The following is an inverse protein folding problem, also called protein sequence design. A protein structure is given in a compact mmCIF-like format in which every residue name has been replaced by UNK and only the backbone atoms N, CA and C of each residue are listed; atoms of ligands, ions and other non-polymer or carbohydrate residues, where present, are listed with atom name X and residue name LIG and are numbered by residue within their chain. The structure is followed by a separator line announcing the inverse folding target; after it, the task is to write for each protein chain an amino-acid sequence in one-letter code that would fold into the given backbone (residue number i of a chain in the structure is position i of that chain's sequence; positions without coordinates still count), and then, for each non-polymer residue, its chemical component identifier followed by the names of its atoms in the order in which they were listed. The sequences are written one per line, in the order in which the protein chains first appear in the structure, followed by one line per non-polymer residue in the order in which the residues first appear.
data_IF_873839286443
#
_entry.id   IF_873839286443
#
_cell.length_a   1.000
_cell.length_b   1.000
_cell.length_c   1.000
_cell.angle_alpha   90.00
_cell.angle_beta   90.00
_cell.angle_gamma   90.00
#
_symmetry.space_group_name_H-M   'P 1'
#
loop_
_entity.id
_entity.type
_entity.pdbx_description
1 polymer ?
#
# COMPACT_ATOMS: atom_id res chain seq x y z
N UNK A 1 14.34 52.71 -12.40
CA UNK A 1 14.97 51.45 -12.79
C UNK A 1 13.91 50.33 -12.51
N UNK A 2 13.29 49.69 -13.54
CA UNK A 2 12.24 48.58 -13.24
C UNK A 2 12.93 46.98 -13.97
N UNK A 3 13.29 46.27 -12.84
CA UNK A 3 13.47 45.43 -12.56
C UNK A 3 12.04 44.20 -12.60
N UNK A 4 11.71 43.59 -13.70
CA UNK A 4 11.02 42.51 -13.69
C UNK A 4 11.42 41.09 -13.44
N UNK A 5 10.47 41.48 -12.00
CA UNK A 5 10.35 39.32 -11.67
C UNK A 5 9.77 39.06 -13.16
N UNK A 6 10.68 38.41 -13.34
CA UNK A 6 9.76 37.03 -14.85
C UNK A 6 9.40 35.91 -14.10
N UNK A 7 8.18 35.88 -14.45
CA UNK A 7 7.14 34.95 -14.18
C UNK A 7 7.41 33.72 -14.95
N UNK A 8 8.49 32.47 -14.48
CA UNK A 8 8.46 31.20 -15.11
C UNK A 8 7.27 30.52 -15.47
N UNK A 9 7.22 30.71 -16.99
CA UNK A 9 5.74 29.63 -17.55
C UNK A 9 6.12 28.43 -17.39
N UNK A 10 5.25 27.66 -17.07
CA UNK A 10 5.12 26.40 -16.74
C UNK A 10 5.72 25.70 -18.43
N UNK A 11 7.02 24.73 -18.01
CA UNK A 11 7.90 24.54 -19.09
C UNK A 11 6.97 23.29 -19.67
N UNK A 12 7.22 23.28 -20.77
CA UNK A 12 6.58 22.41 -22.37
C UNK A 12 6.46 20.96 -21.95
N UNK A 13 5.00 20.79 -21.93
CA UNK A 13 4.58 19.34 -22.28
C UNK A 13 5.57 18.71 -23.07
N UNK A 14 6.30 17.57 -23.12
CA UNK A 14 7.28 17.07 -24.00
C UNK A 14 6.10 16.98 -25.16
N UNK A 15 6.29 17.65 -26.59
CA UNK A 15 5.02 17.12 -27.47
C UNK A 15 6.31 15.86 -27.75
N UNK A 16 5.00 14.64 -27.27
CA UNK A 16 5.43 13.20 -28.26
C UNK A 16 5.22 13.32 -29.81
N UNK A 17 6.04 13.12 -30.62
CA UNK A 17 5.80 13.38 -32.04
C UNK A 17 5.41 12.02 -32.32
N UNK A 18 4.06 12.21 -33.11
CA UNK A 18 3.72 10.73 -33.77
C UNK A 18 4.17 10.12 -34.55
N UNK A 19 5.18 11.07 -35.55
CA UNK A 19 6.24 10.62 -36.45
C UNK A 19 7.61 9.74 -35.02
N UNK A 20 6.91 9.28 -34.24
CA UNK A 20 8.45 8.42 -33.65
C UNK A 20 7.93 7.53 -33.12
N UNK A 21 6.27 6.61 -33.74
CA UNK A 21 5.86 5.97 -33.81
C UNK A 21 5.65 5.05 -35.08
N UNK A 22 7.28 4.83 -35.14
CA UNK A 22 7.64 3.61 -36.07
C UNK A 22 7.38 1.89 -35.51
N UNK A 23 6.13 1.32 -35.41
CA UNK A 23 6.12 -0.07 -35.10
C UNK A 23 7.36 -0.67 -35.76
N UNK A 24 8.42 -1.42 -34.66
CA UNK A 24 9.65 -2.23 -35.12
C UNK A 24 8.96 -3.65 -36.27
N UNK A 25 10.08 -3.62 -37.10
CA UNK A 25 9.98 -4.67 -38.09
C UNK A 25 11.18 -5.32 -37.41
N UNK A 26 10.58 -6.81 -36.89
CA UNK A 26 11.59 -7.75 -36.48
C UNK A 26 12.02 -8.06 -35.12
N UNK A 27 11.90 -9.44 -34.82
CA UNK A 27 12.03 -9.37 -33.55
C UNK A 27 13.12 -9.83 -32.66
N UNK A 28 13.51 -8.85 -32.76
CA UNK A 28 14.53 -7.80 -31.54
C UNK A 28 13.87 -8.20 -30.13
N UNK A 29 14.00 -8.12 -28.78
CA UNK A 29 13.57 -7.77 -27.54
C UNK A 29 13.18 -6.53 -27.16
N UNK A 30 11.48 -5.53 -27.80
CA UNK A 30 11.52 -4.40 -28.01
C UNK A 30 11.71 -3.89 -26.20
N UNK A 31 12.93 -3.09 -26.28
CA UNK A 31 12.91 -2.03 -25.40
C UNK A 31 11.52 -0.69 -25.23
N UNK A 32 10.79 -1.18 -24.92
CA UNK A 32 9.45 -0.63 -24.82
C UNK A 32 10.22 0.72 -24.81
N UNK A 33 9.53 1.58 -25.57
CA UNK A 33 10.00 3.20 -26.12
C UNK A 33 9.19 4.00 -25.24
N UNK A 34 8.20 3.69 -24.22
CA UNK A 34 7.02 3.62 -23.35
C UNK A 34 7.16 3.41 -21.79
N UNK A 35 8.48 3.94 -21.22
CA UNK A 35 8.72 3.70 -19.96
C UNK A 35 9.21 5.34 -20.13
N UNK A 36 7.84 6.24 -19.60
CA UNK A 36 8.25 7.44 -18.70
C UNK A 36 9.36 7.58 -17.60
N UNK A 37 10.07 7.84 -17.94
CA UNK A 37 10.85 8.00 -16.38
C UNK A 37 10.12 7.87 -15.52
N UNK A 38 10.54 7.10 -14.53
CA UNK A 38 9.62 7.09 -13.04
C UNK A 38 10.33 8.66 -12.64
N UNK A 39 8.92 9.53 -12.11
CA UNK A 39 9.41 10.54 -12.13
C UNK A 39 10.47 11.20 -11.33
N UNK A 40 11.09 12.14 -11.65
CA UNK A 40 11.28 13.27 -10.36
C UNK A 40 9.82 13.96 -9.83
N UNK A 41 8.77 13.33 -10.62
CA UNK A 41 7.13 13.14 -10.45
C UNK A 41 6.66 12.52 -9.20
N UNK A 42 7.71 12.08 -8.25
CA UNK A 42 7.44 10.87 -6.64
C UNK A 42 6.57 12.72 -6.17
N UNK A 43 5.30 12.93 -6.25
CA UNK A 43 4.49 13.61 -5.07
C UNK A 43 5.57 14.07 -4.09
N UNK A 44 6.32 15.10 -3.14
CA UNK A 44 7.14 14.94 -2.80
C UNK A 44 6.01 15.09 -0.93
N UNK A 45 6.47 13.98 -0.03
CA UNK A 45 5.96 13.50 1.14
C UNK A 45 5.64 14.80 2.29
N UNK A 46 5.51 15.29 2.72
CA UNK A 46 5.22 15.93 3.07
C UNK A 46 5.98 15.55 4.58
N UNK A 47 6.73 15.89 4.81
CA UNK A 47 7.58 15.32 6.35
C UNK A 47 5.98 15.66 7.45
N UNK A 48 5.74 14.10 8.22
CA UNK A 48 4.83 13.99 9.29
C UNK A 48 4.89 15.20 9.80
N UNK A 49 5.79 15.93 10.73
CA UNK A 49 6.16 17.27 11.24
C UNK A 49 5.39 18.32 10.72
N UNK A 50 5.61 18.43 9.82
CA UNK A 50 5.36 19.59 8.83
C UNK A 50 3.60 19.34 8.37
N UNK A 51 3.40 18.30 8.60
CA UNK A 51 2.01 17.83 8.32
C UNK A 51 1.12 17.85 9.22
N UNK A 52 1.89 17.66 10.42
CA UNK A 52 1.25 18.33 12.07
C UNK A 52 0.77 19.35 12.15
N UNK A 53 1.91 20.02 11.83
CA UNK A 53 2.14 21.90 12.63
C UNK A 53 0.63 22.01 11.78
N UNK A 54 0.53 21.97 10.45
CA UNK A 54 -0.49 21.95 9.58
C UNK A 54 -1.95 21.94 10.52
N UNK A 55 -1.92 21.12 10.77
CA UNK A 55 -3.44 20.54 11.18
C UNK A 55 -3.64 21.28 12.92
N UNK A 56 -3.09 20.79 13.66
CA UNK A 56 -2.48 21.58 15.27
C UNK A 56 -3.98 22.94 15.61
N UNK A 57 -4.11 23.86 14.91
CA UNK A 57 -5.67 24.69 14.59
C UNK A 57 -6.67 24.21 14.39
N UNK A 58 -6.73 22.86 13.21
CA UNK A 58 -7.77 22.26 12.62
C UNK A 58 -8.80 21.99 13.06
N UNK A 59 -10.21 21.92 12.93
CA UNK A 59 -11.09 21.40 13.78
C UNK A 59 -11.17 19.62 14.25
N UNK A 60 -11.44 19.71 15.37
CA UNK A 60 -11.14 18.27 16.05
C UNK A 60 -11.66 17.04 14.79
N UNK A 61 -12.47 17.24 14.04
CA UNK A 61 -12.70 15.85 13.13
C UNK A 61 -11.33 15.87 12.42
N UNK A 62 -10.93 17.23 11.74
CA UNK A 62 -10.02 16.65 10.69
C UNK A 62 -8.39 16.69 11.78
N UNK A 63 -8.23 17.34 12.83
CA UNK A 63 -7.32 16.51 14.02
C UNK A 63 -7.42 14.90 13.87
N UNK A 64 -8.29 14.36 14.19
CA UNK A 64 -8.37 13.35 14.25
C UNK A 64 -8.44 12.53 12.81
N UNK A 65 -8.86 12.82 12.13
CA UNK A 65 -8.41 12.03 10.74
C UNK A 65 -7.07 11.99 10.25
N UNK A 66 -6.21 13.39 10.78
CA UNK A 66 -4.87 13.24 10.69
C UNK A 66 -3.93 11.86 10.98
N UNK A 67 -4.63 11.80 12.31
CA UNK A 67 -4.14 10.63 13.43
C UNK A 67 -4.54 9.39 12.29
N UNK A 68 -5.67 9.42 11.54
CA UNK A 68 -5.45 7.55 10.62
C UNK A 68 -4.43 7.50 9.27
N UNK A 69 -4.42 8.96 9.03
CA UNK A 69 -3.59 9.04 8.20
C UNK A 69 -2.27 9.06 7.73
N UNK A 70 -1.80 9.88 8.72
CA UNK A 70 -0.38 9.73 8.79
C UNK A 70 0.26 8.46 8.93
N UNK A 71 1.63 9.01 8.00
CA UNK A 71 2.24 7.66 7.95
C UNK A 71 3.22 7.53 8.73
N UNK A 72 3.78 6.76 8.84
CA UNK A 72 4.70 6.50 10.63
C UNK A 72 6.01 5.65 9.75
N UNK A 73 6.81 6.28 10.38
CA UNK A 73 8.32 5.69 9.80
C UNK A 73 9.33 4.55 10.88
N UNK A 74 7.73 3.43 10.82
CA UNK A 74 8.24 2.32 11.56
C UNK A 74 8.93 1.69 10.19
N UNK A 75 10.15 0.33 11.04
CA UNK A 75 11.02 -0.07 9.98
C UNK A 75 10.12 -0.87 9.18
N UNK A 76 9.64 -1.63 9.48
CA UNK A 76 8.57 -2.45 8.57
C UNK A 76 8.10 -1.84 7.39
N UNK A 77 6.98 -0.08 7.66
CA UNK A 77 6.79 0.13 6.85
C UNK A 77 7.65 1.23 5.70
N UNK A 78 8.54 1.53 6.28
CA UNK A 78 10.15 1.84 5.07
C UNK A 78 10.21 0.57 4.80
N UNK A 79 10.41 -0.14 5.10
CA UNK A 79 11.30 -1.71 4.72
C UNK A 79 10.59 -1.79 3.29
N UNK A 80 8.65 -1.86 3.25
CA UNK A 80 7.58 -2.37 3.02
C UNK A 80 7.80 -1.48 1.11
N UNK A 81 7.71 -0.12 1.52
CA UNK A 81 8.10 1.05 0.47
C UNK A 81 9.21 1.48 -0.09
N UNK A 82 10.09 0.79 0.82
CA UNK A 82 11.46 1.09 -0.28
C UNK A 82 11.11 -0.29 -1.18
N UNK A 83 11.29 -1.45 -0.46
CA UNK A 83 11.22 -2.66 -1.85
C UNK A 83 10.40 -2.37 -2.53
N UNK A 84 9.01 -1.90 -2.09
CA UNK A 84 8.35 -1.62 -3.35
C UNK A 84 8.37 -0.76 -4.91
N UNK A 85 9.30 -0.06 -4.20
CA UNK A 85 9.61 1.56 -5.07
C UNK A 85 11.16 0.69 -6.10
N UNK A 86 11.83 -0.07 -5.15
CA UNK A 86 12.91 -0.71 -6.15
C UNK A 86 12.56 -1.61 -6.92
N UNK A 87 11.27 -2.75 -7.25
CA UNK A 87 10.76 -3.06 -7.66
C UNK A 87 10.15 -2.19 -9.04
N UNK A 88 9.81 -1.24 -8.45
CA UNK A 88 8.84 0.03 -10.09
C UNK A 88 10.43 0.18 -10.29
N UNK A 89 11.13 0.48 -10.04
CA UNK A 89 12.95 1.19 -10.47
C UNK A 89 13.28 -0.14 -11.41
N UNK A 90 13.26 -1.30 -11.57
CA UNK A 90 13.66 -2.48 -11.94
C UNK A 90 12.55 -2.88 -13.11
N UNK A 91 11.39 -2.43 -13.16
CA UNK A 91 10.63 -2.95 -14.80
C UNK A 91 11.47 -2.38 -15.49
N UNK A 92 11.28 -2.99 -16.59
CA UNK A 92 12.13 -2.48 -17.72
C UNK A 92 13.34 -1.98 -17.92
N UNK A 93 13.92 -2.61 -16.86
CA UNK A 93 15.48 -2.30 -16.80
C UNK A 93 15.78 -4.21 -16.84
N UNK A 94 14.90 -4.91 -16.01
CA UNK A 94 15.28 -6.09 -16.35
C UNK A 94 14.28 -6.97 -16.71
N UNK A 95 14.73 -8.34 -17.14
CA UNK A 95 13.61 -8.93 -18.17
C UNK A 95 12.67 -9.84 -16.68
N UNK A 96 13.53 -10.15 -15.73
CA UNK A 96 12.63 -10.57 -14.45
C UNK A 96 12.59 -9.85 -13.10
N UNK A 97 11.99 -8.50 -12.99
CA UNK A 97 12.28 -7.57 -12.10
C UNK A 97 11.89 -8.26 -10.49
N UNK A 98 11.50 -9.51 -9.92
CA UNK A 98 11.11 -9.72 -9.20
C UNK A 98 10.11 -9.70 -8.61
N UNK A 99 9.25 -9.67 -7.25
CA UNK A 99 8.14 -9.48 -6.27
C UNK A 99 8.86 -9.49 -5.04
N UNK A 100 7.69 -8.79 -4.58
CA UNK A 100 7.61 -9.11 -2.95
C UNK A 100 5.90 -9.83 -2.52
N UNK A 101 6.40 -10.05 -1.00
CA UNK A 101 5.38 -10.81 -0.43
C UNK A 101 5.31 -9.97 1.03
N UNK A 102 4.45 -9.32 1.32
CA UNK A 102 4.09 -8.69 2.34
C UNK A 102 3.15 -9.68 3.36
N UNK A 103 3.43 -9.63 4.16
CA UNK A 103 2.43 -10.50 5.61
C UNK A 103 2.51 -9.86 6.83
N UNK A 104 1.25 -9.94 7.22
CA UNK A 104 0.81 -9.18 9.00
C UNK A 104 -0.99 -9.64 8.66
N UNK A 105 -1.03 -9.28 10.21
CA UNK A 105 -2.10 -9.47 10.96
C UNK A 105 -3.71 -9.08 10.04
N UNK A 106 -4.73 -8.79 10.43
CA UNK A 106 -5.30 -8.00 9.88
C UNK A 106 -5.34 -6.86 10.59
N UNK A 107 -5.48 -5.55 10.44
CA UNK A 107 -5.01 -3.97 10.82
C UNK A 107 -4.05 -3.79 11.30
N UNK A 108 -3.06 -4.34 10.54
CA UNK A 108 -1.75 -4.56 10.72
C UNK A 108 -1.14 -3.51 9.90
N UNK A 109 -1.65 -2.43 8.62
CA UNK A 109 -1.15 -1.90 7.71
C UNK A 109 -0.86 -2.17 6.42
N UNK A 110 -1.27 -3.39 6.00
CA UNK A 110 -0.55 -3.70 4.89
C UNK A 110 -1.47 -2.77 3.41
N UNK A 111 -3.11 -3.05 4.07
CA UNK A 111 -3.69 -1.83 2.12
C UNK A 111 -3.25 -0.47 2.99
N UNK A 112 -2.73 -0.21 4.07
CA UNK A 112 -2.21 1.77 4.38
C UNK A 112 -0.68 1.37 3.50
N UNK A 113 0.12 0.80 3.21
CA UNK A 113 1.25 1.29 2.55
C UNK A 113 0.84 1.13 0.90
N UNK A 114 -0.28 -0.05 0.65
CA UNK A 114 -0.90 -0.11 -0.74
C UNK A 114 -1.34 1.41 -1.40
N UNK A 115 -1.94 2.17 -0.07
CA UNK A 115 -2.58 3.49 0.15
C UNK A 115 -1.55 4.49 -0.40
N UNK A 116 -0.67 4.42 0.68
CA UNK A 116 1.08 5.20 0.57
C UNK A 116 1.26 5.41 -0.82
N UNK A 117 1.60 4.19 -1.13
CA UNK A 117 2.30 4.36 -2.68
C UNK A 117 1.78 4.54 -3.78
N UNK A 118 0.26 3.88 -3.55
CA UNK A 118 -0.64 4.96 -4.67
C UNK A 118 -0.56 6.48 -4.52
N UNK A 119 -0.97 7.08 -3.44
CA UNK A 119 -0.59 8.70 -3.51
C UNK A 119 0.76 8.97 -3.93
N UNK A 120 1.65 8.44 -3.79
CA UNK A 120 3.04 8.90 -3.99
C UNK A 120 3.41 8.89 -5.26
N UNK A 121 2.43 8.18 -6.35
CA UNK A 121 2.48 7.87 -7.40
C UNK A 121 1.24 7.76 -7.94
N UNK A 122 0.53 9.07 -8.11
CA UNK A 122 -0.99 8.80 -8.74
C UNK A 122 -1.30 8.55 -9.93
N UNK A 123 -2.24 8.20 -10.61
CA UNK A 123 -3.07 7.79 -12.01
C UNK A 123 -2.60 9.41 -12.69
N UNK A 124 -2.03 9.52 -13.92
CA UNK A 124 -2.24 10.80 -14.72
C UNK A 124 -3.30 10.70 -15.63
N UNK A 125 -3.84 11.34 -16.64
CA UNK A 125 -4.82 11.18 -17.40
C UNK A 125 -4.32 12.59 -18.87
N UNK A 126 -3.84 12.08 -19.79
CA UNK A 126 -3.69 13.03 -20.85
C UNK A 126 -5.00 13.03 -22.01
N UNK A 127 -4.83 14.10 -22.84
CA UNK A 127 -6.23 13.57 -23.84
C UNK A 127 -5.99 12.24 -24.73
N UNK A 128 -4.68 11.94 -24.37
CA UNK A 128 -4.52 10.48 -25.75
C UNK A 128 -4.11 9.29 -24.70
N UNK A 129 -3.45 9.84 -23.70
CA UNK A 129 -2.50 8.22 -22.38
C UNK A 129 -3.44 8.54 -21.44
N UNK A 130 -3.98 7.20 -20.70
CA UNK A 130 -4.29 7.48 -19.31
C UNK A 130 -2.63 6.88 -18.64
N UNK A 131 -2.10 7.58 -17.67
CA UNK A 131 -1.17 6.67 -16.79
C UNK A 131 -1.38 6.02 -15.84
N UNK A 132 -1.08 5.12 -15.52
CA UNK A 132 -0.99 4.50 -14.04
C UNK A 132 0.08 3.47 -13.38
N UNK A 133 0.99 3.84 -12.64
CA UNK A 133 2.26 3.50 -12.53
C UNK A 133 2.04 2.77 -11.17
N UNK A 134 0.98 2.16 -10.40
CA UNK A 134 0.60 1.58 -9.66
C UNK A 134 -0.84 1.16 -9.90
N UNK A 135 -0.96 -0.61 -10.70
CA UNK A 135 -2.56 -0.90 -10.56
C UNK A 135 -2.72 -1.61 -9.25
N UNK A 136 -3.71 -2.48 -8.73
CA UNK A 136 -4.33 -2.77 -7.82
C UNK A 136 -5.55 -3.46 -7.74
N UNK A 137 -5.07 -4.57 -7.21
CA UNK A 137 -6.51 -5.67 -7.47
C UNK A 137 -6.56 -6.16 -5.81
N UNK A 138 -7.87 -6.05 -5.31
CA UNK A 138 -8.17 -7.24 -4.61
C UNK A 138 -9.08 -8.16 -4.82
N UNK A 139 -8.46 -9.46 -4.01
CA UNK A 139 -9.08 -10.33 -4.33
C UNK A 139 -9.77 -10.74 -3.05
N UNK A 140 -11.26 -11.34 -3.32
CA UNK A 140 -12.75 -11.90 -2.57
C UNK A 140 -12.18 -13.35 -2.18
N UNK A 141 -13.15 -13.32 -1.29
CA UNK A 141 -13.20 -14.96 -1.14
C UNK A 141 -13.12 -16.02 -2.12
N UNK A 142 -12.44 -16.84 -2.21
CA UNK A 142 -12.44 -17.80 -3.18
C UNK A 142 -11.83 -17.24 -4.93
N UNK A 143 -10.93 -16.36 -4.77
CA UNK A 143 -10.55 -15.87 -5.93
C UNK A 143 -10.55 -16.32 -7.26
N UNK A 144 -10.87 -16.14 -8.48
CA UNK A 144 -10.45 -17.40 -9.55
C UNK A 144 -9.67 -16.16 -10.55
N UNK A 145 -8.85 -16.79 -11.91
CA UNK A 145 -8.16 -15.84 -12.47
C UNK A 145 -9.27 -14.91 -13.20
N UNK A 146 -10.45 -15.01 -13.76
CA UNK A 146 -11.29 -13.98 -14.01
C UNK A 146 -10.83 -13.16 -12.89
N UNK A 147 -11.59 -13.16 -11.73
CA UNK A 147 -11.47 -11.90 -11.03
C UNK A 147 -10.53 -11.29 -10.88
N UNK A 148 -9.39 -12.22 -10.88
CA UNK A 148 -8.01 -11.03 -10.70
C UNK A 148 -7.89 -9.86 -12.30
N UNK A 149 -8.38 -10.80 -13.62
CA UNK A 149 -7.80 -10.05 -14.55
C UNK A 149 -9.33 -9.30 -14.88
N UNK A 150 -10.05 -9.45 -14.24
CA UNK A 150 -11.24 -8.83 -14.40
C UNK A 150 -10.89 -6.97 -13.43
N UNK A 151 -10.63 -7.83 -12.19
CA UNK A 151 -10.29 -6.35 -11.06
C UNK A 151 -9.23 -5.34 -11.89
N UNK A 152 -8.24 -6.06 -12.61
CA UNK A 152 -7.09 -5.04 -12.74
C UNK A 152 -7.74 -4.34 -14.19
N UNK A 153 -8.26 -4.77 -14.77
CA UNK A 153 -8.70 -4.32 -16.03
C UNK A 153 -9.99 -3.42 -16.27
N UNK A 154 -10.66 -3.23 -14.80
CA UNK A 154 -11.53 -2.80 -14.07
C UNK A 154 -10.67 -1.47 -13.46
N UNK A 155 -9.74 -2.02 -13.15
CA UNK A 155 -8.93 -0.53 -12.11
C UNK A 155 -8.48 0.38 -13.05
N UNK A 156 -7.82 -0.25 -14.20
CA UNK A 156 -7.43 0.58 -15.30
C UNK A 156 -8.38 1.18 -16.14
N UNK A 157 -9.58 0.81 -16.14
CA UNK A 157 -10.66 2.09 -16.91
C UNK A 157 -11.27 0.91 -18.07
N UNK A 158 -10.79 -0.22 -18.35
CA UNK A 158 -11.26 -0.89 -19.13
C UNK A 158 -12.03 -2.12 -19.50
N UNK A 159 -12.54 -2.10 -18.07
CA UNK A 159 -14.12 -3.09 -17.92
C UNK A 159 -14.82 -3.70 -19.43
N UNK A 160 -15.32 -2.44 -20.25
CA UNK A 160 -16.27 -3.07 -21.15
C UNK A 160 -15.24 -3.80 -22.70
N UNK A 161 -13.75 -4.05 -22.67
CA UNK A 161 -13.33 -4.60 -23.77
C UNK A 161 -12.85 -6.07 -22.97
N UNK A 162 -12.99 -6.22 -21.49
CA UNK A 162 -12.94 -6.97 -20.42
C UNK A 162 -14.13 -8.07 -20.32
N UNK A 163 -15.59 -7.72 -20.39
CA UNK A 163 -16.47 -8.57 -20.31
C UNK A 163 -16.57 -9.86 -21.74
N UNK A 164 -15.70 -9.03 -23.23
CA UNK A 164 -16.38 -9.60 -24.54
C UNK A 164 -14.86 -10.93 -24.75
N UNK A 165 -14.19 -10.68 -23.65
CA UNK A 165 -12.96 -11.57 -23.95
C UNK A 165 -12.78 -12.36 -22.80
N UNK A 166 -12.59 -13.97 -22.98
CA UNK A 166 -12.08 -14.89 -21.90
C UNK A 166 -10.80 -15.45 -22.78
N UNK A 167 -10.74 -16.35 -21.17
CA UNK A 167 -8.99 -17.30 -20.98
C UNK A 167 -8.03 -16.20 -21.53
N UNK A 168 -6.79 -16.70 -21.96
CA UNK A 168 -5.92 -16.12 -22.28
C UNK A 168 -5.89 -14.92 -23.65
N UNK A 169 -7.15 -14.67 -24.03
CA UNK A 169 -6.91 -13.51 -24.72
C UNK A 169 -7.49 -12.30 -23.85
N UNK A 170 -8.27 -12.58 -22.76
CA UNK A 170 -8.07 -11.49 -21.85
C UNK A 170 -7.01 -11.14 -21.21
N UNK A 171 -6.26 -12.26 -20.74
CA UNK A 171 -4.64 -11.99 -20.04
C UNK A 171 -4.08 -11.26 -21.30
N UNK A 172 -3.86 -11.62 -22.38
CA UNK A 172 -3.53 -10.56 -23.73
C UNK A 172 -3.61 -9.16 -23.39
N UNK A 173 -5.39 -8.73 -23.57
CA UNK A 173 -5.58 -7.64 -23.52
C UNK A 173 -5.05 -6.60 -21.83
N UNK A 174 -5.10 -7.99 -21.06
CA UNK A 174 -4.86 -7.59 -19.73
C UNK A 174 -3.27 -6.58 -19.81
N UNK A 175 -2.36 -7.71 -20.24
CA UNK A 175 -0.90 -7.09 -20.38
C UNK A 175 -0.47 -6.38 -21.37
N UNK A 176 -0.96 -5.86 -22.49
CA UNK A 176 -0.98 -4.68 -23.53
C UNK A 176 -1.91 -2.90 -22.50
N UNK A 177 -2.93 -3.50 -21.73
CA UNK A 177 -3.26 -2.25 -21.17
C UNK A 177 -2.56 -1.76 -20.24
N UNK A 178 -2.00 -2.78 -19.29
CA UNK A 178 -0.72 -2.83 -18.25
C UNK A 178 0.34 -1.89 -19.42
N UNK A 179 0.79 -2.33 -20.23
CA UNK A 179 2.39 -1.68 -20.90
C UNK A 179 2.01 -0.29 -21.28
N UNK A 180 0.22 -0.46 -21.88
CA UNK A 180 0.07 1.30 -22.26
C UNK A 180 -0.33 1.87 -21.47
N UNK A 181 -0.81 1.91 -20.10
CA UNK A 181 -0.54 2.47 -18.96
C UNK A 181 0.52 3.03 -18.42
N UNK A 182 1.84 2.48 -18.59
CA UNK A 182 3.01 2.46 -17.73
C UNK A 182 2.70 1.84 -16.56
N UNK A 183 2.43 0.91 -16.42
CA UNK A 183 2.31 0.49 -14.82
C UNK A 183 3.49 -0.23 -14.60
N UNK A 184 4.10 -0.21 -13.52
CA UNK A 184 5.51 0.11 -13.13
C UNK A 184 5.13 -1.57 -11.70
N UNK A 185 4.52 -1.42 -11.23
CA UNK A 185 3.62 -2.10 -9.84
C UNK A 185 2.29 -2.82 -10.33
N UNK A 186 2.05 -4.40 -9.74
CA UNK A 186 0.71 -4.36 -9.23
C UNK A 186 0.52 -4.68 -7.96
N UNK A 187 -0.08 -4.37 -7.51
CA UNK A 187 -0.52 -4.50 -6.16
C UNK A 187 -1.66 -5.42 -5.63
N UNK A 188 -1.46 -6.71 -4.99
CA UNK A 188 -2.70 -7.79 -5.06
C UNK A 188 -2.79 -7.77 -3.38
N UNK A 189 -4.15 -7.08 -2.87
CA UNK A 189 -4.34 -6.80 -1.32
C UNK A 189 -5.30 -8.30 -1.31
N UNK A 190 -5.31 -8.69 -0.09
CA UNK A 190 -5.92 -10.09 0.41
C UNK A 190 -5.75 -11.41 -0.46
N UNK A 191 -4.17 -11.41 -0.45
CA UNK A 191 -4.02 -12.13 -1.70
C UNK A 191 -3.94 -13.95 -0.69
N UNK A 192 -3.89 -14.02 0.53
CA UNK A 192 -4.35 -15.23 1.54
C UNK A 192 -5.43 -15.64 0.92
N UNK A 193 -6.79 -15.35 0.42
CA UNK A 193 -8.25 -16.05 -0.32
C UNK A 193 -7.09 -16.89 -1.51
N UNK A 194 -6.39 -16.52 -2.32
CA UNK A 194 -5.90 -17.82 -3.17
C UNK A 194 -4.84 -18.89 -2.07
N UNK A 195 -5.28 -18.78 -1.20
CA UNK A 195 -4.96 -20.21 -0.03
C UNK A 195 -5.80 -21.31 -0.26
N UNK A 196 -6.17 -22.48 -0.95
CA UNK A 196 -7.35 -23.45 -1.11
C UNK A 196 -7.65 -23.89 0.66
N UNK A 197 -8.88 -23.75 0.88
CA UNK A 197 -9.38 -23.78 2.59
C UNK A 197 -8.83 -25.44 2.60
N UNK A 198 -8.66 -25.65 3.81
CA UNK A 198 -7.65 -26.69 4.46
C UNK A 198 -8.98 -28.13 3.98
N UNK A 199 -8.73 -29.34 3.45
CA UNK A 199 -9.31 -30.59 3.28
C UNK A 199 -9.65 -30.52 1.69
N UNK A 200 -8.95 -30.45 1.03
CA UNK A 200 -9.21 -30.86 -0.35
C UNK A 200 -7.82 -31.56 -0.51
N UNK A 201 -7.78 -32.79 -0.81
CA UNK A 201 -7.26 -33.58 -0.77
C UNK A 201 -6.45 -33.70 -2.18
N UNK A 202 -7.14 -33.06 -3.04
CA UNK A 202 -6.50 -32.79 -4.86
C UNK A 202 -5.49 -31.77 -5.02
N UNK A 203 -5.23 -30.97 -4.20
CA UNK A 203 -4.48 -29.56 -4.48
C UNK A 203 -3.17 -29.58 -3.67
N UNK A 204 -2.49 -30.86 -3.04
CA UNK A 204 -1.47 -31.27 -2.79
C UNK A 204 0.18 -30.53 -3.51
N UNK A 205 -0.37 -31.30 -4.75
CA UNK A 205 0.59 -30.16 -5.85
C UNK A 205 0.85 -29.27 -6.30
N UNK A 206 -0.54 -28.05 -6.19
CA UNK A 206 -0.98 -27.39 -6.07
C UNK A 206 -1.00 -26.08 -4.88
N UNK A 207 0.27 -25.70 -4.39
CA UNK A 207 -0.15 -25.09 -2.86
C UNK A 207 -0.92 -23.42 -3.33
N UNK A 208 -0.77 -22.88 -4.13
CA UNK A 208 -1.69 -21.86 -4.58
C UNK A 208 -2.72 -21.81 -5.42
N UNK A 209 -2.90 -23.23 -5.75
CA UNK A 209 -4.06 -23.35 -6.58
C UNK A 209 -4.39 -23.11 -8.09
N UNK A 210 -5.08 -22.55 -8.79
CA UNK A 210 -5.26 -22.29 -10.45
C UNK A 210 -4.80 -20.67 -10.69
N UNK A 211 -5.01 -19.71 -9.37
CA UNK A 211 -4.78 -18.75 -9.31
C UNK A 211 -3.04 -18.70 -9.32
N UNK A 212 -2.75 -18.93 -8.39
CA UNK A 212 -0.74 -19.37 -7.99
C UNK A 212 -0.34 -19.64 -9.54
N UNK A 213 -0.80 -20.46 -9.90
CA UNK A 213 -0.03 -21.37 -11.52
C UNK A 213 -0.59 -20.28 -12.46
N UNK A 214 -1.58 -19.50 -12.29
CA UNK A 214 -1.44 -18.43 -13.57
C UNK A 214 -0.86 -17.23 -13.07
N UNK A 215 -0.62 -16.76 -12.07
CA UNK A 215 -0.03 -15.61 -11.55
C UNK A 215 1.60 -15.91 -12.30
N UNK A 216 1.91 -16.94 -11.80
CA UNK A 216 3.69 -17.26 -12.40
C UNK A 216 3.16 -17.10 -14.29
N UNK A 217 2.63 -17.62 -14.66
CA UNK A 217 2.46 -17.63 -16.34
C UNK A 217 2.13 -16.02 -16.67
N UNK A 218 1.40 -15.18 -15.25
CA UNK A 218 1.58 -13.82 -16.28
C UNK A 218 2.57 -13.10 -15.71
N UNK A 219 3.36 -13.25 -15.05
CA UNK A 219 4.53 -12.78 -14.19
C UNK A 219 5.45 -12.78 -15.37
N UNK A 220 5.36 -14.12 -16.14
CA UNK A 220 6.39 -14.55 -16.75
C UNK A 220 6.21 -13.69 -18.04
N UNK A 221 4.99 -13.53 -18.93
CA UNK A 221 4.53 -12.48 -20.02
C UNK A 221 4.67 -11.22 -19.83
N UNK A 222 4.24 -10.73 -18.72
CA UNK A 222 4.38 -9.39 -18.05
C UNK A 222 5.14 -8.62 -18.08
N UNK A 223 6.08 -9.43 -17.23
CA UNK A 223 7.42 -9.01 -17.02
C UNK A 223 7.14 -7.55 -15.81
N UNK A 224 6.19 -7.47 -15.25
CA UNK A 224 5.68 -6.41 -14.18
C UNK A 224 5.71 -7.05 -12.97
N UNK A 225 6.65 -6.74 -11.88
CA UNK A 225 6.31 -7.05 -10.46
C UNK A 225 4.58 -7.17 -9.77
N UNK A 226 4.83 -8.29 -9.05
CA UNK A 226 3.53 -8.14 -8.80
C UNK A 226 4.04 -8.08 -6.74
N UNK A 227 3.38 -7.51 -6.04
CA UNK A 227 3.58 -7.16 -4.93
C UNK A 227 2.28 -7.90 -4.00
N UNK A 228 2.14 -9.39 -3.31
CA UNK A 228 1.35 -9.85 -2.95
C UNK A 228 1.19 -9.54 -1.19
N UNK A 229 0.05 -8.77 -1.03
CA UNK A 229 -0.44 -8.35 0.78
C UNK A 229 -1.48 -9.74 0.80
N UNK A 230 -1.19 -10.20 2.42
CA UNK A 230 -2.33 -11.05 3.07
C UNK A 230 -2.24 -11.42 4.33
N UNK A 231 -2.73 -12.23 5.15
CA UNK A 231 -1.93 -12.95 6.40
C UNK A 231 -0.74 -13.55 6.19
N UNK A 232 -0.44 -14.28 7.63
CA UNK A 232 0.92 -14.74 7.71
C UNK A 232 0.90 -16.09 6.54
N UNK A 233 0.08 -17.21 6.64
CA UNK A 233 -0.07 -17.99 5.98
C UNK A 233 0.27 -18.01 4.68
N UNK A 234 0.26 -16.41 3.80
CA UNK A 234 0.30 -16.66 2.71
C UNK A 234 1.74 -16.63 2.57
N UNK A 235 3.04 -16.61 3.45
CA UNK A 235 3.84 -16.11 3.29
C UNK A 235 4.88 -17.42 3.54
N UNK A 236 3.72 -18.66 4.01
CA UNK A 236 4.32 -20.12 4.08
C UNK A 236 3.90 -20.43 3.00
N UNK A 237 3.49 -20.03 2.38
CA UNK A 237 2.46 -20.60 0.87
C UNK A 237 3.75 -20.35 0.05
N UNK A 238 4.23 -19.23 0.07
CA UNK A 238 5.07 -18.82 -0.58
C UNK A 238 6.95 -18.88 -0.60
N UNK A 239 6.76 -19.73 0.73
CA UNK A 239 8.12 -20.31 1.11
C UNK A 239 8.20 -22.16 0.50
N UNK A 240 7.15 -22.67 0.77
CA UNK A 240 7.19 -23.56 0.56
C UNK A 240 6.99 -24.22 -1.28
N UNK A 241 6.56 -23.50 -1.50
CA UNK A 241 6.09 -23.14 -3.57
C UNK A 241 7.79 -22.74 -3.92
N UNK A 242 8.70 -23.56 -4.13
CA UNK A 242 9.74 -23.18 -4.86
C UNK A 242 9.73 -22.54 -6.21
N UNK A 243 8.96 -22.56 -7.05
CA UNK A 243 8.69 -21.62 -8.15
C UNK A 243 8.08 -20.46 -7.59
N UNK A 244 6.92 -20.11 -6.36
CA UNK A 244 6.75 -19.01 -6.06
C UNK A 244 7.83 -17.98 -5.34
N UNK A 245 8.45 -18.98 -4.81
CA UNK A 245 9.57 -18.28 -3.78
C UNK A 245 11.04 -17.73 -4.76
N UNK A 246 10.63 -18.50 -6.18
CA UNK A 246 12.08 -17.95 -6.86
C UNK A 246 11.81 -16.60 -7.95
N UNK A 247 10.04 -16.62 -7.72
CA UNK A 247 9.53 -15.01 -9.04
C UNK A 247 9.49 -14.11 -7.90
N UNK A 248 9.00 -14.24 -6.20
CA UNK A 248 8.80 -13.62 -5.30
C UNK A 248 9.55 -13.95 -3.95
N UNK A 249 11.08 -13.68 -4.49
CA UNK A 249 11.93 -14.08 -3.27
C UNK A 249 11.51 -12.49 -1.91
N UNK A 250 11.44 -11.51 -2.70
CA UNK A 250 11.38 -10.15 -1.30
C UNK A 250 9.98 -10.63 -0.16
N UNK A 251 10.41 -10.59 1.06
CA UNK A 251 9.49 -11.39 1.76
C UNK A 251 9.15 -10.14 2.95
N UNK A 252 8.75 -9.09 3.40
CA UNK A 252 8.36 -8.00 4.69
C UNK A 252 7.20 -8.87 5.48
N UNK A 253 7.39 -8.70 6.68
CA UNK A 253 6.74 -9.18 7.72
C UNK A 253 5.94 -7.76 8.69
N UNK A 254 4.77 -7.62 8.45
CA UNK A 254 3.88 -6.66 9.29
C UNK A 254 3.82 -6.66 10.65
N UNK A 255 4.53 -6.41 11.83
CA UNK A 255 4.28 -6.95 12.89
C UNK A 255 2.71 -6.56 13.55
N UNK A 256 2.50 -7.62 14.45
CA UNK A 256 1.45 -6.73 16.28
C UNK A 256 2.57 -6.68 16.81
N UNK A 257 2.28 -6.04 17.57
CA UNK A 257 3.44 -5.53 18.80
C UNK A 257 3.13 -5.68 20.06
N UNK A 258 3.90 -6.54 20.47
CA UNK A 258 3.85 -7.40 22.16
C UNK A 258 4.18 -6.13 22.61
N UNK A 259 4.04 -6.30 24.57
CA UNK A 259 4.96 -5.80 25.28
C UNK A 259 6.35 -5.57 25.51
N UNK A 260 6.85 -4.58 25.14
CA UNK A 260 8.07 -4.60 24.75
C UNK A 260 9.15 -3.41 24.23
N UNK A 261 9.72 -3.55 23.82
CA UNK A 261 11.13 -1.95 23.57
C UNK A 261 10.35 -1.60 21.96
N UNK A 262 10.05 -2.37 21.38
CA UNK A 262 9.29 -2.15 19.46
C UNK A 262 7.91 -1.38 20.01
N UNK A 263 6.60 -2.18 20.79
CA UNK A 263 5.82 -1.47 21.23
C UNK A 263 5.95 0.37 21.61
N UNK A 264 7.22 0.41 22.74
CA UNK A 264 7.23 1.53 23.49
C UNK A 264 8.09 2.60 21.85
N UNK A 265 8.79 2.13 21.01
CA UNK A 265 9.58 2.73 19.92
C UNK A 265 8.38 3.30 19.07
N UNK A 266 7.23 2.23 18.73
CA UNK A 266 6.03 2.75 18.26
C UNK A 266 5.38 4.05 19.07
N UNK A 267 5.23 3.52 20.07
CA UNK A 267 4.37 4.77 20.89
C UNK A 267 5.25 6.18 20.48
N UNK A 268 6.30 6.34 21.03
CA UNK A 268 7.66 7.60 20.51
C UNK A 268 7.29 8.24 19.25
N UNK A 269 6.90 7.15 18.35
CA UNK A 269 6.75 8.07 17.11
C UNK A 269 5.58 8.66 16.62
N UNK A 270 4.39 7.35 16.98
CA UNK A 270 3.37 8.31 17.40
C UNK A 270 2.65 9.41 18.04
N UNK A 271 3.38 9.42 19.05
CA UNK A 271 3.21 10.92 20.59
C UNK A 271 3.45 11.91 19.31
N UNK A 272 4.91 12.11 18.71
CA UNK A 272 5.57 12.99 18.01
C UNK A 272 4.78 13.26 16.52
N UNK A 273 3.95 12.63 16.28
CA UNK A 273 3.12 12.46 15.08
C UNK A 273 1.69 12.75 15.54
N UNK A 274 1.54 13.35 16.49
CA UNK A 274 0.17 13.54 17.44
C UNK A 274 0.08 14.80 16.94
N UNK A 275 -0.89 15.61 16.86
CA UNK A 275 -1.33 16.52 15.90
C UNK A 275 -1.79 17.66 18.09
N UNK A 276 -1.08 17.15 18.54
CA UNK A 276 -1.46 18.14 19.98
C UNK A 276 -0.45 18.81 20.22
N UNK A 277 -0.49 19.74 21.00
CA UNK A 277 0.52 20.92 21.43
C UNK A 277 1.12 20.89 22.38
N UNK A 278 1.43 19.58 22.99
CA UNK A 278 2.88 19.02 24.07
C UNK A 278 2.32 17.40 23.83
N UNK A 279 3.46 16.93 24.20
CA UNK A 279 3.52 15.35 24.42
C UNK A 279 3.03 14.78 25.03
N UNK A 280 2.86 13.51 24.31
CA UNK A 280 1.15 13.09 25.28
C UNK A 280 1.91 11.82 26.25
N UNK A 281 3.38 11.59 26.11
CA UNK A 281 4.01 10.64 26.63
C UNK A 281 3.26 9.47 26.67
N UNK A 282 2.53 9.12 25.08
CA UNK A 282 1.99 7.53 24.91
C UNK A 282 3.23 6.20 25.64
N UNK A 283 4.34 6.74 25.59
CA UNK A 283 5.14 5.38 26.33
C UNK A 283 5.61 5.19 27.19
N UNK A 284 4.83 6.11 28.30
CA UNK A 284 5.19 6.48 29.70
C UNK A 284 4.31 4.31 30.06
N UNK A 285 4.97 3.65 31.24
CA UNK A 285 4.26 2.83 31.26
C UNK A 285 3.11 2.48 31.85
N UNK A 286 2.11 3.06 32.54
CA UNK A 286 1.06 3.30 32.65
C UNK A 286 0.20 3.06 31.29
N UNK A 287 0.44 4.65 30.31
CA UNK A 287 -0.33 4.51 29.40
C UNK A 287 -0.04 3.28 28.07
N UNK A 288 1.28 3.30 28.16
CA UNK A 288 1.57 2.03 26.86
C UNK A 288 0.98 0.65 27.66
N UNK A 289 1.24 0.21 28.72
CA UNK A 289 0.33 -1.13 29.69
C UNK A 289 -1.28 -0.75 28.83
N UNK A 290 -2.03 0.79 29.15
CA UNK A 290 -3.51 0.69 28.69
C UNK A 290 -3.81 0.68 27.73
N UNK A 291 -2.72 0.91 26.86
CA UNK A 291 -3.26 1.06 25.15
C UNK A 291 -2.84 -0.44 24.11
N UNK A 292 -1.93 -1.08 25.35
CA UNK A 292 -1.62 -2.49 24.79
C UNK A 292 -3.02 -3.27 25.01
N UNK A 293 -3.31 -3.04 26.58
CA UNK A 293 -4.43 -3.85 26.70
C UNK A 293 -5.63 -3.56 25.92
N UNK A 294 -6.28 -2.85 25.45
CA UNK A 294 -7.32 -2.16 24.63
C UNK A 294 -6.91 -2.53 23.43
N UNK A 295 -6.02 -2.32 22.64
CA UNK A 295 -5.66 -2.22 21.26
C UNK A 295 -4.99 -3.99 20.85
N UNK A 296 -4.49 -4.21 22.04
CA UNK A 296 -4.04 -6.10 21.71
C UNK A 296 -2.46 -5.72 20.77
N UNK A 297 -1.92 -4.38 20.57
CA UNK A 297 -1.08 -3.93 19.56
C UNK A 297 -1.55 -3.77 18.46
N UNK A 298 -2.42 -3.66 18.22
CA UNK A 298 -2.87 -4.04 16.41
C UNK A 298 -2.80 -2.66 16.20
N UNK A 299 -2.05 -1.81 15.42
CA UNK A 299 -1.81 -0.75 14.66
C UNK A 299 -3.24 0.22 14.37
N UNK A 300 -4.02 -0.71 13.59
CA UNK A 300 -5.53 -0.07 12.94
C UNK A 300 -5.99 0.59 14.30
N UNK A 301 -6.26 -0.53 15.52
CA UNK A 301 -6.94 -0.49 16.55
C UNK A 301 -6.28 0.77 17.36
N UNK A 302 -4.93 0.64 17.28
CA UNK A 302 -4.23 1.97 18.33
C UNK A 302 -4.53 3.58 17.38
N UNK A 303 -4.10 3.05 16.05
CA UNK A 303 -4.70 5.03 15.65
C UNK A 303 -6.55 4.94 15.37
N UNK A 304 -7.07 4.53 15.92
CA UNK A 304 -8.78 4.36 15.92
C UNK A 304 -8.86 5.38 17.21
N UNK A 305 -8.41 4.51 18.51
CA UNK A 305 -8.36 4.86 19.95
C UNK A 305 -7.72 6.42 19.73
N UNK A 306 -6.30 6.39 19.16
CA UNK A 306 -6.31 7.69 19.41
C UNK A 306 -6.43 8.90 18.34
N UNK A 307 -7.00 8.40 17.61
CA UNK A 307 -7.89 9.56 16.95
C UNK A 307 -9.08 9.95 17.46
N UNK A 308 -9.71 9.26 18.29
CA UNK A 308 -11.17 9.57 18.83
C UNK A 308 -10.44 10.47 20.56
N UNK A 309 -9.32 10.12 20.88
CA UNK A 309 -8.33 10.51 22.03
C UNK A 309 -8.09 12.32 21.72
N UNK A 310 -7.50 12.22 20.66
CA UNK A 310 -7.57 13.89 19.73
C UNK A 310 -8.94 14.24 19.51
N UNK A 311 -9.76 13.44 19.31
CA UNK A 311 -10.87 14.41 19.02
C UNK A 311 -12.02 14.98 20.14
N UNK A 312 -11.60 13.98 21.29
CA UNK A 312 -12.36 14.39 22.38
C UNK A 312 -11.40 15.77 23.31
N UNK A 313 -9.80 15.20 23.19
CA UNK A 313 -9.32 16.42 23.54
C UNK A 313 -9.66 17.78 22.89
N UNK A 314 -9.34 17.47 21.40
CA UNK A 314 -9.60 19.15 20.75
C UNK A 314 -10.91 19.47 21.23
N UNK A 315 -11.81 18.88 21.35
CA UNK A 315 -13.20 19.22 22.24
C UNK A 315 -13.16 20.26 23.13
N UNK A 316 -11.95 19.72 24.26
CA UNK A 316 -12.01 20.01 25.30
C UNK A 316 -10.89 21.12 25.43
N UNK A 317 -10.22 21.59 24.53
CA UNK A 317 -9.07 22.44 24.22
C UNK A 317 -8.43 22.02 24.90
N UNK A 318 -7.78 20.85 25.19
CA UNK A 318 -6.69 20.53 25.73
C UNK A 318 -5.15 20.63 24.76
N UNK A 319 -4.20 20.97 25.54
CA UNK A 319 -3.22 21.18 25.22
C UNK A 319 -1.92 19.58 24.85
N UNK A 320 -2.37 18.78 25.19
CA UNK A 320 -2.06 16.79 25.70
C UNK A 320 -3.53 15.99 25.67
N UNK A 321 -3.10 14.54 25.60
CA UNK A 321 -3.83 13.30 26.27
C UNK A 321 -3.98 13.55 27.46
N UNK A 322 -4.76 13.19 28.32
CA UNK A 322 -5.28 12.69 29.74
C UNK A 322 -5.67 11.31 29.88
N UNK A 323 -5.36 10.83 30.89
CA UNK A 323 -6.31 9.44 30.78
C UNK A 323 -7.80 9.69 30.89
N UNK A 324 -8.21 10.54 31.53
CA UNK A 324 -10.06 10.51 31.18
C UNK A 324 -10.06 10.95 29.15
N UNK A 325 -9.42 11.39 28.46
CA UNK A 325 -9.31 11.23 27.20
C UNK A 325 -9.65 9.73 27.05
N UNK A 326 -8.42 9.17 26.97
CA UNK A 326 -8.41 7.55 26.98
C UNK A 326 -9.48 6.47 27.29
N UNK A 327 -9.74 7.19 28.32
CA UNK A 327 -11.16 5.88 29.05
C UNK A 327 -12.20 6.67 28.23
N UNK A 328 -12.38 7.60 27.92
CA UNK A 328 -13.75 8.30 27.17
C UNK A 328 -13.75 7.81 25.97
N UNK A 329 -12.49 7.70 25.19
CA UNK A 329 -12.49 7.63 23.56
C UNK A 329 -12.62 6.04 24.00
N UNK A 330 -12.13 5.04 24.60
CA UNK A 330 -12.24 3.62 24.70
C UNK A 330 -13.48 3.46 25.24
N UNK A 331 -14.33 3.99 25.55
CA UNK A 331 -15.93 3.97 26.13
C UNK A 331 -17.08 4.20 24.46
N UNK A 332 -16.35 4.99 23.76
CA UNK A 332 -17.39 5.48 22.58
C UNK A 332 -16.86 4.65 22.00
N UNK A 333 -15.44 3.81 21.83
CA UNK A 333 -15.27 2.76 20.70
C UNK A 333 -15.92 1.36 21.61
N UNK A 334 -16.24 1.24 22.17
CA UNK A 334 -16.73 0.29 23.05
C UNK A 334 -15.19 -0.74 22.97
N UNK A 335 -14.25 -0.11 23.05
CA UNK A 335 -12.99 -1.28 23.19
C UNK A 335 -12.70 -1.04 24.53
N UNK A 336 -13.43 -2.61 25.20
CA UNK A 336 -12.86 -2.68 26.51
C UNK A 336 -11.33 -3.34 26.88
N UNK A 337 -11.01 -3.37 27.84
CA UNK A 337 -9.80 -3.90 28.15
C UNK A 337 -9.80 -5.23 28.78
N UNK A 338 -9.40 -5.94 28.18
CA UNK A 338 -9.32 -7.42 28.59
C UNK A 338 -9.72 -7.50 30.37
N UNK A 339 -11.14 -8.30 30.86
CA UNK A 339 -10.81 -8.64 32.23
C UNK A 339 -9.55 -9.45 32.96
N UNK A 340 -9.18 -8.66 33.94
CA UNK A 340 -7.50 -8.99 34.60
C UNK A 340 -6.15 -8.19 34.09
N UNK A 341 -6.37 -6.93 33.47
CA UNK A 341 -5.53 -5.96 33.31
C UNK A 341 -5.61 -4.54 34.96
N UNK A 342 -5.74 -5.27 35.95
CA UNK A 342 -5.64 -4.23 37.11
C UNK A 342 -3.68 -4.34 37.83
#
# INVERSE_FOLDING_TARGET
MKDRLACASPTESAKLNISDFKAPRDGGATKSLFQPPLPDERLAVVSPAAAREAVLEAPPHERAEFVLNVELDTQAFVQATESIEALMQRTGAVSQPGGLCITGDGGAGKTFIFDAISARYPRAATLLTEFCPVARVRLGAMPTVDDFDLGLLEFLGHALKASAAKGEKRTQILCDALRQCGTRVILVDEAHHMIPASGSRRNRDRLAGGLGDYAKEFYDQCHIPIVWAGKPGLGNLFADDGQLNSRWPGKVSLPTYIPGDEWLKLLRVLDRALPMGKPCQLNSAPVAAFLHSVTLGNLRRLKLLLSECVKVAAHDKAVSLTEDHFREASRRLSMNSLPGAR
#
